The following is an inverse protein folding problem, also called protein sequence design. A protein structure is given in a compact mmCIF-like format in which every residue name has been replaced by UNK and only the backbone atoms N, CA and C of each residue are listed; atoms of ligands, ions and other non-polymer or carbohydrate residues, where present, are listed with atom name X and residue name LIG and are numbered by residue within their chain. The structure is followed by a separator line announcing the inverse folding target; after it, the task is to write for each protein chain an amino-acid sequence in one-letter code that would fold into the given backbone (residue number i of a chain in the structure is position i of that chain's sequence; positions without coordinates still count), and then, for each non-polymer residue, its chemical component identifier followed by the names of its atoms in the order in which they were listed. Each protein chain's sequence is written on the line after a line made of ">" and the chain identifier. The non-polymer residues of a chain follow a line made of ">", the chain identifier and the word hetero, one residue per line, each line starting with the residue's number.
data_IF_577670588005
#
_entry.id   IF_577670588005
#
_cell.length_a   1.000
_cell.length_b   1.000
_cell.length_c   1.000
_cell.angle_alpha   90.00
_cell.angle_beta   90.00
_cell.angle_gamma   90.00
#
_symmetry.space_group_name_H-M   'P 1'
#
loop_
_entity.id
_entity.type
_entity.pdbx_description
1 polymer ?
#
# COMPACT_ATOMS: atom_id res chain seq x y z
N UNK A 1 -14.48 -8.69 -9.81
CA UNK A 1 -13.61 -7.93 -9.10
C UNK A 1 -12.34 -7.98 -9.90
N UNK A 2 -11.04 -6.93 -9.86
CA UNK A 2 -9.94 -6.96 -10.58
C UNK A 2 -8.98 -7.92 -9.93
N UNK A 3 -8.49 -8.32 -10.26
CA UNK A 3 -7.27 -9.09 -9.14
C UNK A 3 -5.64 -8.01 -9.28
N UNK A 4 -5.17 -8.15 -8.75
CA UNK A 4 -3.95 -7.14 -8.45
C UNK A 4 -2.77 -8.55 -7.31
N UNK A 5 -1.30 -8.18 -8.11
CA UNK A 5 -0.59 -8.54 -7.21
C UNK A 5 -0.24 -7.09 -6.22
N UNK A 6 -0.61 -7.29 -4.80
CA UNK A 6 0.25 -6.38 -3.72
C UNK A 6 1.29 -6.32 -3.17
N UNK A 7 1.92 -5.19 -2.94
CA UNK A 7 3.28 -5.42 -2.41
C UNK A 7 3.09 -3.82 -1.21
N UNK A 8 3.40 -4.34 -0.51
CA UNK A 8 3.25 -3.33 0.83
C UNK A 8 5.03 -3.17 0.91
N UNK A 9 5.15 -2.43 1.29
CA UNK A 9 6.82 -1.33 1.54
C UNK A 9 6.25 -1.21 3.43
N UNK A 10 6.80 -1.42 4.40
CA UNK A 10 6.62 -1.07 5.55
C UNK A 10 8.18 0.04 5.66
N UNK A 11 8.21 1.41 5.80
CA UNK A 11 9.57 2.18 6.25
C UNK A 11 9.50 1.81 7.23
N UNK A 12 11.18 1.23 8.20
CA UNK A 12 11.30 0.91 8.92
C UNK A 12 12.31 2.35 9.93
N UNK A 13 11.91 3.04 10.56
CA UNK A 13 12.06 4.15 11.32
C UNK A 13 13.44 3.94 12.37
N UNK A 14 13.89 2.82 12.82
CA UNK A 14 14.74 2.41 13.43
C UNK A 14 16.50 3.35 12.70
N UNK A 15 17.07 4.22 13.52
CA UNK A 15 18.10 4.90 12.85
C UNK A 15 19.02 4.07 12.58
N UNK A 16 19.73 2.89 12.34
CA UNK A 16 20.47 2.19 12.42
C UNK A 16 20.37 1.09 11.45
N UNK A 17 18.51 1.44 11.38
CA UNK A 17 18.62 0.20 10.26
C UNK A 17 17.84 0.56 9.16
N UNK A 18 18.19 0.43 8.12
CA UNK A 18 17.40 0.96 6.81
C UNK A 18 16.85 -0.30 5.41
N UNK A 19 16.52 -1.22 6.19
CA UNK A 19 15.76 -2.10 6.22
C UNK A 19 14.60 -1.85 6.03
N UNK A 20 13.99 -2.18 5.02
CA UNK A 20 12.36 -2.29 4.75
C UNK A 20 11.31 -3.58 4.78
N UNK A 21 10.34 -3.81 5.38
CA UNK A 21 9.88 -4.77 5.12
C UNK A 21 8.85 -4.81 4.50
N UNK A 22 8.96 -6.12 3.44
CA UNK A 22 8.22 -6.06 2.07
C UNK A 22 7.73 -7.50 2.36
N UNK A 23 5.95 -7.14 2.13
CA UNK A 23 5.23 -8.24 2.17
C UNK A 23 4.41 -8.30 0.56
N UNK A 24 4.22 -9.64 0.28
CA UNK A 24 3.78 -10.09 -1.28
C UNK A 24 2.10 -10.31 -0.90
N UNK A 25 1.20 -10.25 -1.52
CA UNK A 25 0.32 -10.79 -1.43
C UNK A 25 -0.46 -10.96 -3.05
N UNK A 26 -1.67 -11.65 -3.12
CA UNK A 26 -2.95 -11.62 -3.78
C UNK A 26 -3.96 -11.39 -3.58
N UNK A 27 -4.43 -10.19 -4.09
CA UNK A 27 -5.68 -9.51 -3.57
C UNK A 27 -7.21 -9.08 -5.03
N UNK A 28 -7.87 -9.33 -4.53
CA UNK A 28 -9.23 -8.99 -5.33
C UNK A 28 -9.82 -8.21 -5.14
N UNK A 29 -9.88 -6.42 -5.78
CA UNK A 29 -10.74 -5.50 -5.65
C UNK A 29 -11.24 -4.47 -6.38
N UNK A 30 -12.04 -3.77 -6.31
CA UNK A 30 -12.66 -3.09 -7.45
C UNK A 30 -12.13 -1.52 -7.40
N UNK A 31 -12.07 -1.15 -5.67
CA UNK A 31 -10.79 -0.14 -5.53
C UNK A 31 -9.70 -0.36 -4.35
N UNK A 32 -8.22 -0.08 -4.94
CA UNK A 32 -7.14 -0.38 -4.08
C UNK A 32 -7.34 0.72 -2.86
N UNK A 33 -7.91 2.19 -3.11
CA UNK A 33 -7.52 2.85 -2.17
C UNK A 33 -8.45 2.66 -0.72
N UNK A 34 -9.91 2.08 -1.54
CA UNK A 34 -10.63 1.49 -0.02
C UNK A 34 -10.37 0.60 0.54
N UNK A 35 -9.33 -0.81 -0.44
CA UNK A 35 -9.01 -1.51 0.38
C UNK A 35 -8.09 -1.57 1.24
N UNK A 36 -6.92 -0.05 0.94
CA UNK A 36 -6.26 0.17 2.31
C UNK A 36 -6.59 0.82 3.01
N UNK A 37 -7.50 1.68 3.00
CA UNK A 37 -8.29 2.00 4.07
C UNK A 37 -9.06 1.06 4.88
N UNK A 38 -9.49 -0.22 4.77
CA UNK A 38 -10.23 -0.93 5.38
C UNK A 38 -9.31 -2.22 6.11
N UNK A 39 -8.05 -2.17 5.63
CA UNK A 39 -6.77 -3.12 5.90
C UNK A 39 -6.06 -2.55 6.95
N UNK A 40 -6.19 -1.04 7.30
CA UNK A 40 -5.85 -0.15 8.09
C UNK A 40 -7.15 0.59 9.03
N UNK A 41 -8.36 -0.41 8.88
CA UNK A 41 -9.13 0.05 10.25
C UNK A 41 -9.80 1.53 9.90
N UNK A 42 -9.53 2.51 8.93
CA UNK A 42 -9.93 3.64 9.00
C UNK A 42 -8.79 4.37 9.56
N UNK A 43 -7.31 3.87 9.90
CA UNK A 43 -6.56 4.75 11.11
C UNK A 43 -5.09 5.26 9.78
N UNK A 44 -5.37 5.30 8.60
CA UNK A 44 -4.31 5.84 7.46
C UNK A 44 -4.59 7.41 7.68
N UNK A 45 -3.82 7.80 7.57
CA UNK A 45 -3.41 9.24 7.58
C UNK A 45 -2.53 9.43 6.18
N UNK A 46 -3.48 11.05 5.96
CA UNK A 46 -2.52 11.47 4.38
C UNK A 46 -2.39 10.18 3.71
N UNK A 47 -3.15 9.96 3.52
CA UNK A 47 -3.43 8.58 1.74
C UNK A 47 -3.98 9.63 0.68
N UNK A 48 -2.97 9.09 -0.07
CA UNK A 48 -2.70 9.26 -1.79
C UNK A 48 -2.78 7.99 -2.54
N UNK A 49 -3.33 8.43 -4.00
CA UNK A 49 -3.38 7.31 -4.34
C UNK A 49 -2.22 7.91 -5.78
N UNK A 50 -1.62 7.28 -6.89
CA UNK A 50 -1.05 7.53 -8.20
C UNK A 50 -1.32 6.50 -8.98
N UNK A 51 -2.17 6.45 -10.11
CA UNK A 51 -2.61 5.82 -11.05
C UNK A 51 -1.81 5.89 -12.15
N UNK A 52 -1.21 4.70 -12.60
CA UNK A 52 -0.28 4.96 -13.62
C UNK A 52 -1.00 4.24 -14.94
N UNK A 53 -0.87 4.66 -16.65
CA UNK A 53 -1.11 4.21 -17.39
C UNK A 53 -1.39 2.76 -17.63
N UNK A 54 -0.49 1.91 -16.91
CA UNK A 54 -0.86 0.77 -16.81
C UNK A 54 -1.54 -0.19 -16.28
N UNK A 55 -2.09 0.69 -15.60
CA UNK A 55 -3.39 0.06 -14.55
C UNK A 55 -2.91 -0.06 -13.16
N UNK A 56 -1.56 0.15 -13.04
CA UNK A 56 -1.20 0.06 -11.74
C UNK A 56 -1.36 1.38 -10.79
N UNK A 57 -1.87 0.55 -9.89
CA UNK A 57 -1.66 1.62 -8.54
C UNK A 57 -0.97 1.75 -7.42
N UNK A 58 -0.41 3.20 -6.90
CA UNK A 58 0.49 2.99 -5.79
C UNK A 58 -0.23 4.15 -5.13
N UNK A 59 -0.87 3.62 -3.81
CA UNK A 59 -1.24 3.98 -2.38
C UNK A 59 -0.05 4.14 -1.54
N UNK A 60 0.02 5.77 -0.85
CA UNK A 60 1.07 5.96 0.09
C UNK A 60 0.18 6.60 0.75
N UNK A 61 0.26 6.09 2.36
CA UNK A 61 -0.28 6.42 3.82
C UNK A 61 0.78 6.12 5.28
N UNK A 62 0.26 7.12 5.96
CA UNK A 62 1.21 7.13 7.03
C UNK A 62 0.34 6.57 8.30
N UNK A 63 0.67 5.49 8.84
CA UNK A 63 0.20 4.69 9.73
C UNK A 63 0.65 4.82 11.38
N UNK A 64 0.61 5.39 12.34
CA UNK A 64 1.10 5.60 13.63
C UNK A 64 2.27 5.82 13.47
N UNK A 65 2.43 6.81 12.67
CA UNK A 65 3.91 7.89 12.12
C UNK A 65 4.70 6.87 11.27
N UNK A 66 4.39 6.02 10.88
CA UNK A 66 5.43 5.27 10.24
C UNK A 66 4.66 5.20 8.68
N UNK A 67 5.40 5.71 7.67
CA UNK A 67 4.78 5.48 6.02
C UNK A 67 4.77 4.15 5.76
N UNK A 68 3.89 4.26 4.90
CA UNK A 68 3.54 2.90 3.92
C UNK A 68 3.35 3.31 2.72
N UNK A 69 4.05 2.08 1.63
CA UNK A 69 3.21 2.00 0.39
C UNK A 69 2.66 0.76 -0.26
N UNK A 70 1.52 0.87 -0.98
CA UNK A 70 1.16 -0.14 -1.33
C UNK A 70 1.27 0.34 -3.27
N UNK A 71 1.67 -0.93 -3.39
CA UNK A 71 1.84 -1.55 -4.88
C UNK A 71 0.74 -2.13 -5.19
N UNK A 72 -0.04 -1.47 -6.11
CA UNK A 72 -0.82 -2.59 -6.48
C UNK A 72 -1.17 -2.73 -8.03
N UNK A 73 -0.33 -3.73 -8.84
CA UNK A 73 -0.37 -4.29 -9.92
C UNK A 73 -1.63 -5.24 -10.78
N UNK A 74 -1.83 -4.94 -11.94
CA UNK A 74 -2.87 -5.74 -11.78
C UNK A 74 -2.43 -7.29 -12.62
N UNK A 75 -3.22 -8.45 -12.71
CA UNK A 75 -2.92 -8.93 -13.06
C UNK A 75 -2.85 -9.36 -15.45
#
# INVERSE_FOLDING_TARGET
>A
MAKYELVQEIQNLCPNNQMRDIFFDEVETDDPVQYVRQLLHGKAVDLTADTRADGSVTVYCSWDGVPRKFIFTPF
#
